data_IF_905577411685
#
_entry.id   IF_905577411685
#
_cell.length_a   1.000
_cell.length_b   1.000
_cell.length_c   1.000
_cell.angle_alpha   90.00
_cell.angle_beta   90.00
_cell.angle_gamma   90.00
#
_symmetry.space_group_name_H-M   'P 1'
#
loop_
_entity.id
_entity.type
_entity.pdbx_description
1 polymer ?
#
# COMPACT_ATOMS: atom_id res chain seq x y z
N UNK A 1 4.02 18.03 40.33
CA UNK A 1 3.04 17.40 40.12
C UNK A 1 3.03 17.39 38.56
N UNK A 2 3.41 16.49 37.94
CA UNK A 2 3.51 16.15 36.65
C UNK A 2 1.98 16.26 35.48
N UNK A 3 1.69 17.30 35.01
CA UNK A 3 0.82 17.34 33.78
C UNK A 3 1.02 15.99 32.68
N UNK A 4 -0.01 15.09 33.06
CA UNK A 4 0.22 14.37 31.78
C UNK A 4 -0.03 14.61 30.45
N UNK A 5 0.59 14.24 29.16
CA UNK A 5 -0.04 14.44 28.06
C UNK A 5 -1.18 14.73 27.61
N UNK A 6 -1.81 15.92 26.75
CA UNK A 6 -3.04 16.34 26.62
C UNK A 6 -3.61 15.42 25.87
N UNK A 7 -5.13 15.18 26.01
CA UNK A 7 -6.52 14.08 25.38
C UNK A 7 -6.03 13.65 24.01
N UNK A 8 -5.78 14.56 22.94
CA UNK A 8 -5.75 14.67 21.61
C UNK A 8 -4.32 13.33 21.55
N UNK A 9 -3.22 13.46 22.37
CA UNK A 9 -2.00 12.54 22.42
C UNK A 9 -2.55 11.03 22.94
N UNK A 10 -3.33 11.15 23.39
CA UNK A 10 -3.86 9.53 23.63
C UNK A 10 -4.97 8.67 23.06
N UNK A 11 -5.28 9.50 21.70
CA UNK A 11 -6.31 8.40 20.67
C UNK A 11 -5.41 8.00 19.51
N UNK A 12 -4.14 8.51 19.18
CA UNK A 12 -3.33 7.65 18.34
C UNK A 12 -3.16 6.52 18.91
N UNK A 13 -3.46 5.11 17.90
CA UNK A 13 -3.09 4.20 18.46
C UNK A 13 -1.23 4.08 17.54
N UNK A 14 -1.02 3.54 18.36
CA UNK A 14 0.56 3.22 18.64
C UNK A 14 1.37 2.59 17.25
N UNK A 15 1.86 2.80 16.57
CA UNK A 15 2.69 1.96 15.46
C UNK A 15 3.31 1.37 15.60
N UNK A 16 3.43 0.09 15.24
CA UNK A 16 4.63 -1.45 14.90
C UNK A 16 5.09 -2.09 14.18
N UNK A 17 5.85 -2.79 13.70
CA UNK A 17 6.11 -3.81 13.02
C UNK A 17 5.76 -4.50 12.99
N UNK A 18 4.49 -5.37 12.09
CA UNK A 18 3.73 -5.99 11.89
C UNK A 18 4.33 -7.51 11.68
N UNK A 19 3.40 -8.44 12.59
CA UNK A 19 4.04 -9.83 12.78
C UNK A 19 3.39 -11.21 12.05
N UNK A 20 4.38 -11.64 11.96
CA UNK A 20 3.29 -12.84 11.18
C UNK A 20 1.88 -13.13 11.38
N UNK A 21 1.59 -13.48 12.59
CA UNK A 21 0.65 -13.69 13.29
C UNK A 21 -0.62 -12.83 12.97
N UNK A 22 -0.32 -11.26 12.41
CA UNK A 22 -1.14 -11.04 12.22
C UNK A 22 -1.90 -10.40 10.68
N UNK A 23 -0.92 -11.29 10.19
CA UNK A 23 -1.19 -11.56 8.22
C UNK A 23 -2.89 -11.25 8.20
N UNK A 24 -3.60 -12.29 8.60
CA UNK A 24 -5.24 -12.07 8.24
C UNK A 24 -5.94 -11.21 8.79
N UNK A 25 -5.71 -10.76 9.90
CA UNK A 25 -6.32 -9.81 10.62
C UNK A 25 -5.71 -7.91 9.46
N UNK A 26 -4.62 -7.84 9.08
CA UNK A 26 -4.06 -6.72 8.53
C UNK A 26 -4.69 -7.43 6.56
N UNK A 27 -4.60 -8.27 6.33
CA UNK A 27 -5.42 -8.76 4.96
C UNK A 27 -6.96 -7.97 4.96
N UNK A 28 -7.92 -8.53 6.16
CA UNK A 28 -8.81 -8.49 6.41
C UNK A 28 -9.26 -6.94 6.06
N UNK A 29 -8.65 -6.25 7.11
CA UNK A 29 -8.63 -4.43 6.99
C UNK A 29 -8.25 -3.85 6.00
N UNK A 30 -7.39 -4.65 5.33
CA UNK A 30 -6.91 -4.09 3.90
C UNK A 30 -8.01 -4.30 2.97
N UNK A 31 -8.64 -5.16 2.86
CA UNK A 31 -9.57 -5.78 1.99
C UNK A 31 -10.66 -4.64 2.38
N UNK A 32 -11.22 -4.42 3.36
CA UNK A 32 -12.03 -3.50 3.47
C UNK A 32 -11.82 -2.36 2.79
N UNK A 33 -10.55 -1.67 3.01
CA UNK A 33 -10.21 -0.24 2.64
C UNK A 33 -10.20 0.41 1.45
N UNK A 34 -9.66 -1.18 0.83
CA UNK A 34 -9.38 -1.13 -0.59
C UNK A 34 -10.73 -1.74 -1.98
N UNK A 35 -11.70 -2.03 -1.03
CA UNK A 35 -12.59 -2.61 -1.15
C UNK A 35 -13.37 -1.68 -2.59
N UNK A 36 -13.51 -0.36 -3.27
CA UNK A 36 -13.74 0.77 -3.85
C UNK A 36 -12.81 1.30 -4.58
N UNK A 37 -11.54 0.81 -4.43
CA UNK A 37 -10.45 1.40 -5.05
C UNK A 37 -10.29 1.05 -6.58
N UNK A 38 -9.98 2.13 -7.34
CA UNK A 38 -10.39 1.95 -8.93
C UNK A 38 -9.37 0.56 -9.49
N UNK A 39 -8.23 1.02 -9.25
CA UNK A 39 -7.61 -0.83 -9.71
C UNK A 39 -7.87 -2.27 -9.20
N UNK A 40 -8.65 -2.11 -8.17
CA UNK A 40 -9.09 -3.46 -7.15
C UNK A 40 -10.64 -3.34 -8.23
N UNK A 41 -11.08 -2.38 -8.35
CA UNK A 41 -12.79 -2.72 -8.97
C UNK A 41 -12.54 -2.74 -10.44
N UNK A 42 -11.58 -2.61 -11.10
CA UNK A 42 -11.27 -2.84 -12.59
C UNK A 42 -10.78 -4.15 -12.71
N UNK A 43 -9.73 -4.97 -11.57
CA UNK A 43 -9.66 -6.48 -11.69
C UNK A 43 -10.71 -6.79 -11.46
N UNK A 44 -11.33 -6.98 -10.71
CA UNK A 44 -12.01 -7.99 -10.11
C UNK A 44 -13.56 -7.25 -9.83
N UNK A 45 -14.62 -6.48 -11.04
CA UNK A 45 -15.03 -5.90 -11.36
C UNK A 45 -16.94 -6.07 -10.57
N UNK A 46 -16.87 -7.78 -10.34
CA UNK A 46 -17.97 -8.48 -9.91
C UNK A 46 -17.51 -8.02 -8.06
N UNK A 47 -18.55 -7.24 -7.42
CA UNK A 47 -18.79 -7.28 -5.76
C UNK A 47 -18.39 -8.00 -5.06
N UNK A 48 -19.11 -9.52 -5.19
CA UNK A 48 -19.09 -10.99 -4.78
C UNK A 48 -17.74 -11.42 -4.72
N UNK A 49 -17.31 -11.42 -6.14
CA UNK A 49 -15.85 -12.28 -6.45
C UNK A 49 -14.73 -11.45 -5.52
N UNK A 50 -14.86 -10.13 -6.01
CA UNK A 50 -13.93 -8.97 -5.35
C UNK A 50 -13.85 -9.49 -3.77
N UNK A 51 -14.92 -9.70 -2.23
CA UNK A 51 -15.09 -9.57 -1.43
C UNK A 51 -14.48 -10.82 -1.01
N UNK A 52 -14.40 -11.87 -1.90
CA UNK A 52 -13.63 -13.52 -1.55
C UNK A 52 -12.38 -13.07 -2.02
N UNK A 53 -11.68 -12.61 -2.98
CA UNK A 53 -10.79 -12.54 -3.63
C UNK A 53 -9.71 -11.72 -2.98
N UNK A 54 -10.34 -10.33 -2.18
CA UNK A 54 -9.03 -9.70 -1.12
C UNK A 54 -8.53 -10.15 -0.40
N UNK A 55 -9.01 -10.70 0.63
CA UNK A 55 -8.26 -11.01 1.71
C UNK A 55 -6.89 -11.84 1.03
N UNK A 56 -7.36 -12.87 -0.06
CA UNK A 56 -5.78 -13.91 -0.55
C UNK A 56 -4.97 -12.53 -1.31
N UNK A 57 -5.74 -11.60 -1.90
CA UNK A 57 -4.69 -11.04 -2.78
C UNK A 57 -3.73 -10.13 -1.25
N UNK A 58 -4.44 -9.77 -0.32
CA UNK A 58 -3.46 -8.76 0.44
C UNK A 58 -2.47 -9.84 1.81
N UNK A 59 -3.24 -10.94 1.78
CA UNK A 59 -2.50 -11.98 2.16
C UNK A 59 -0.94 -12.03 1.48
N UNK A 60 -0.99 -12.40 0.01
CA UNK A 60 -0.07 -12.64 -0.99
C UNK A 60 0.60 -11.20 -0.79
N UNK A 61 0.52 -10.54 -0.99
CA UNK A 61 1.41 -8.74 -0.47
C UNK A 61 1.91 -8.89 0.44
N UNK A 62 1.05 -8.78 1.79
CA UNK A 62 1.78 -8.96 2.96
C UNK A 62 3.22 -10.33 2.68
N UNK A 63 2.97 -11.38 2.41
CA UNK A 63 3.84 -12.36 2.43
C UNK A 63 4.94 -11.80 1.36
N UNK A 64 4.86 -11.20 0.20
CA UNK A 64 6.11 -10.83 -0.69
C UNK A 64 6.87 -10.00 0.02
N UNK A 65 6.00 -8.72 0.62
CA UNK A 65 7.36 -7.56 1.47
C UNK A 65 7.82 -7.99 1.98
N UNK A 66 7.12 -8.86 2.97
CA UNK A 66 8.21 -10.13 4.15
C UNK A 66 9.74 -9.51 4.23
N UNK A 67 10.29 -9.44 2.59
CA UNK A 67 11.53 -9.36 2.86
C UNK A 67 12.19 -8.16 2.11
N UNK A 68 11.04 -7.53 2.07
CA UNK A 68 11.48 -6.36 1.23
C UNK A 68 11.63 -5.29 1.67
N UNK A 69 11.65 -4.52 2.72
CA UNK A 69 11.20 -3.60 3.60
C UNK A 69 10.89 -3.77 5.27
N UNK A 70 9.92 -2.93 5.51
CA UNK A 70 8.92 -2.85 6.53
C UNK A 70 7.49 -2.95 6.28
N UNK A 71 6.86 -3.57 7.06
CA UNK A 71 5.33 -3.77 7.23
C UNK A 71 4.94 -3.33 9.05
N UNK A 72 4.03 -2.27 8.42
CA UNK A 72 3.70 -1.13 9.90
C UNK A 72 2.21 -1.75 9.92
N UNK A 73 1.74 -1.74 10.81
CA UNK A 73 0.79 -1.82 12.09
C UNK A 73 0.07 -0.81 12.65
N UNK A 74 -0.73 -0.42 12.95
CA UNK A 74 -1.10 0.34 13.94
C UNK A 74 -1.86 -0.57 15.25
N UNK A 75 -1.46 -0.74 16.52
CA UNK A 75 -1.75 -1.58 17.79
C UNK A 75 -3.47 -2.41 17.77
N UNK A 76 -4.33 -1.07 17.06
CA UNK A 76 -5.44 -1.81 17.05
C UNK A 76 -5.86 -2.22 15.82
N UNK A 77 -4.92 -2.55 14.90
CA UNK A 77 -5.09 -3.07 13.58
C UNK A 77 -5.98 -2.24 12.64
N UNK A 78 -6.55 -0.25 12.96
CA UNK A 78 -7.18 0.19 11.81
C UNK A 78 -6.51 0.51 10.91
N UNK A 79 -4.96 0.73 10.69
CA UNK A 79 -4.48 0.74 9.73
C UNK A 79 -2.97 0.01 9.37
N UNK A 80 -2.62 0.11 7.90
CA UNK A 80 -0.92 -0.76 7.46
C UNK A 80 -0.63 -0.38 6.51
N UNK A 81 0.52 -0.43 6.27
CA UNK A 81 1.72 -0.06 5.76
C UNK A 81 2.53 -0.87 4.66
N UNK A 82 2.81 -1.13 3.37
CA UNK A 82 3.91 -2.23 3.31
C UNK A 82 4.39 -1.23 2.35
N UNK A 83 5.91 -1.10 2.77
CA UNK A 83 6.66 -0.35 2.77
C UNK A 83 8.14 -1.35 2.00
N UNK A 84 8.76 -0.87 1.03
CA UNK A 84 10.12 -1.77 -0.05
C UNK A 84 10.73 -0.63 0.14
N UNK A 85 11.67 -0.95 0.42
CA UNK A 85 13.28 -0.20 0.77
C UNK A 85 14.09 -0.26 -0.85
N UNK A 86 15.08 1.06 -0.37
CA UNK A 86 15.94 0.90 -2.01
C UNK A 86 16.13 -0.25 -2.46
N UNK A 87 16.39 -0.32 -3.65
CA UNK A 87 16.26 -1.64 -4.62
C UNK A 87 15.46 -2.73 -4.75
N UNK A 88 14.61 -2.57 -3.65
CA UNK A 88 13.68 -3.50 -3.80
C UNK A 88 12.24 -3.36 -4.45
N UNK A 89 12.12 -2.70 -5.22
CA UNK A 89 11.35 -1.86 -5.98
C UNK A 89 10.22 -3.06 -7.04
N UNK A 90 11.13 -3.63 -7.85
CA UNK A 90 10.93 -4.42 -8.35
C UNK A 90 10.81 -5.88 -7.99
N UNK A 91 10.32 -7.03 -8.92
CA UNK A 91 9.82 -8.10 -8.69
C UNK A 91 10.95 -8.88 -9.30
N UNK A 92 11.56 -9.92 -8.65
CA UNK A 92 13.23 -10.72 -9.23
C UNK A 92 12.01 -11.56 -10.08
N UNK A 93 13.26 -12.39 -11.04
CA UNK A 93 12.29 -13.54 -11.89
C UNK A 93 12.35 -14.58 -10.84
N UNK A 94 12.79 -14.86 -9.80
CA UNK A 94 13.13 -16.03 -9.42
C UNK A 94 11.34 -15.81 -8.40
N UNK A 95 11.02 -14.72 -7.95
CA UNK A 95 10.13 -14.28 -7.32
C UNK A 95 9.05 -14.41 -8.14
N UNK A 96 8.21 -14.37 -9.72
CA UNK A 96 7.68 -14.17 -10.50
C UNK A 96 7.88 -15.38 -10.66
N UNK A 97 8.48 -16.19 -10.33
CA UNK A 97 8.02 -18.05 -11.17
C UNK A 97 7.39 -18.75 -9.78
N UNK A 98 7.70 -18.88 -8.57
CA UNK A 98 7.32 -18.75 -7.57
C UNK A 98 6.22 -18.03 -6.78
N UNK A 99 5.64 -16.93 -7.33
CA UNK A 99 4.25 -16.41 -7.23
C UNK A 99 3.36 -16.89 -8.30
N UNK A 100 3.71 -17.44 -9.41
CA UNK A 100 2.91 -17.93 -10.48
C UNK A 100 1.27 -18.88 -9.85
N UNK A 101 1.92 -19.66 -8.85
CA UNK A 101 0.57 -20.29 -8.59
C UNK A 101 -0.21 -19.97 -7.56
N UNK A 102 0.61 -18.99 -6.29
CA UNK A 102 -0.75 -18.07 -5.57
C UNK A 102 -1.12 -16.91 -6.49
N UNK A 103 -0.95 -16.89 -7.28
CA UNK A 103 -1.27 -15.79 -8.41
C UNK A 103 -2.41 -15.82 -8.83
N UNK A 104 -2.31 -17.86 -9.74
CA UNK A 104 -3.59 -17.83 -10.44
C UNK A 104 -4.60 -18.54 -9.33
N UNK A 105 -4.34 -18.63 -8.09
CA UNK A 105 -4.90 -19.00 -7.02
C UNK A 105 -5.88 -17.83 -6.63
N UNK A 106 -5.48 -16.50 -6.60
CA UNK A 106 -5.53 -15.34 -6.14
C UNK A 106 -6.36 -14.76 -7.15
N UNK A 107 -5.91 -14.63 -8.35
CA UNK A 107 -6.52 -13.63 -9.41
C UNK A 107 -7.96 -14.66 -10.27
N UNK A 108 -7.33 -15.91 -10.79
CA UNK A 108 -8.54 -16.81 -11.34
C UNK A 108 -8.63 -16.00 -12.70
N UNK A 109 -9.29 -15.85 -13.03
CA UNK A 109 -9.56 -15.18 -14.78
C UNK A 109 -9.64 -13.84 -14.89
N UNK A 110 -8.99 -13.15 -13.46
CA UNK A 110 -8.85 -11.85 -13.39
C UNK A 110 -7.49 -11.35 -13.89
N UNK A 111 -6.70 -12.58 -13.92
CA UNK A 111 -5.17 -12.71 -13.52
C UNK A 111 -4.50 -11.70 -15.34
N UNK A 112 -5.25 -11.81 -16.06
CA UNK A 112 -4.74 -10.72 -17.52
C UNK A 112 -5.31 -9.09 -16.76
N UNK A 113 -5.79 -8.76 -16.46
CA UNK A 113 -6.22 -7.34 -16.12
C UNK A 113 -4.89 -7.21 -14.36
N UNK A 114 -5.10 -8.00 -13.97
CA UNK A 114 -4.00 -7.82 -12.67
C UNK A 114 -2.30 -7.76 -12.89
N UNK A 115 -2.30 -8.29 -13.91
CA UNK A 115 -0.97 -8.24 -15.08
C UNK A 115 -0.71 -7.32 -15.82
N UNK A 116 -2.04 -6.32 -16.32
CA UNK A 116 -2.03 -5.64 -16.97
C UNK A 116 -1.83 -4.00 -16.03
N UNK A 117 -2.19 -3.98 -14.67
CA UNK A 117 -2.28 -3.05 -13.62
C UNK A 117 -0.17 -3.49 -13.51
N UNK A 118 -0.25 -4.78 -12.97
CA UNK A 118 1.46 -4.76 -12.22
C UNK A 118 2.40 -4.36 -13.64
N UNK A 119 2.47 -4.53 -14.43
CA UNK A 119 2.90 -3.93 -16.01
C UNK A 119 2.80 -2.53 -15.96
N UNK A 120 1.78 -1.83 -15.80
CA UNK A 120 1.56 -0.74 -15.96
C UNK A 120 2.34 0.79 -15.13
N UNK A 121 1.84 -0.31 -13.42
CA UNK A 121 3.17 -0.12 -12.34
C UNK A 121 4.64 0.12 -12.84
N UNK A 122 4.69 -1.07 -13.00
CA UNK A 122 6.23 -1.44 -13.34
C UNK A 122 7.20 -0.50 -14.44
N UNK A 123 6.28 -0.30 -15.51
CA UNK A 123 6.45 0.96 -16.43
C UNK A 123 6.91 2.47 -16.16
N UNK A 124 6.23 2.55 -15.21
CA UNK A 124 6.33 4.20 -14.22
C UNK A 124 7.04 4.20 -12.90
N UNK A 125 7.83 2.86 -12.77
CA UNK A 125 8.38 3.47 -11.55
C UNK A 125 9.49 3.94 -11.42
N UNK A 126 10.30 4.87 -10.77
CA UNK A 126 11.19 5.88 -11.25
C UNK A 126 12.95 5.19 -11.30
N UNK A 127 13.53 5.57 -11.90
CA UNK A 127 15.10 5.24 -11.87
C UNK A 127 15.63 5.59 -10.24
N UNK A 128 16.36 4.82 -10.39
CA UNK A 128 17.63 4.75 -9.15
C UNK A 128 16.64 4.08 -7.72
N UNK A 129 16.98 4.60 -6.66
CA UNK A 129 17.27 3.95 -5.18
C UNK A 129 15.72 4.83 -4.43
N UNK A 130 14.84 3.80 -4.43
CA UNK A 130 13.75 4.74 -3.17
C UNK A 130 13.01 3.79 -2.19
N UNK A 131 12.60 4.56 -1.44
CA UNK A 131 11.65 3.91 -0.45
C UNK A 131 10.27 3.76 -1.16
N UNK A 132 9.48 2.63 -1.71
CA UNK A 132 8.26 2.49 -2.37
C UNK A 132 7.20 2.37 -0.89
N UNK A 133 6.24 3.00 -0.93
CA UNK A 133 5.10 2.85 -0.48
C UNK A 133 4.06 2.31 -1.04
N UNK A 134 4.17 0.87 -1.13
CA UNK A 134 3.51 -0.04 -2.01
C UNK A 134 2.14 -0.49 -1.55
N UNK A 135 2.09 0.07 0.02
CA UNK A 135 0.59 -0.48 -0.05
C UNK A 135 0.47 0.55 1.49
N UNK A 136 -0.66 1.79 1.22
CA UNK A 136 -0.97 2.20 2.56
C UNK A 136 -2.75 2.02 2.65
N UNK A 137 -3.23 1.43 3.85
CA UNK A 137 -4.65 1.60 3.90
C UNK A 137 -5.34 1.53 4.88
N UNK A 138 -6.15 1.82 5.44
CA UNK A 138 -6.93 2.79 6.69
C UNK A 138 -8.44 1.85 6.89
N UNK A 139 -8.39 1.74 7.49
CA UNK A 139 -10.31 0.74 7.99
C UNK A 139 -11.45 2.06 7.91
N UNK A 140 -12.25 1.77 6.77
CA UNK A 140 -13.17 3.13 6.50
C UNK A 140 -14.39 3.37 7.73
N UNK A 141 -14.28 2.43 8.60
CA UNK A 141 -14.65 3.07 10.02
C UNK A 141 -13.54 3.54 11.11
N UNK A 142 -12.82 3.73 10.49
CA UNK A 142 -11.70 4.50 10.98
C UNK A 142 -10.62 5.86 10.40
N UNK A 143 -10.90 5.97 8.82
CA UNK A 143 -11.16 6.80 8.19
C UNK A 143 -11.44 8.73 9.03
N UNK A 144 -10.69 9.58 8.07
CA UNK A 144 -11.14 10.53 8.74
C UNK A 144 -10.45 11.16 10.41
N UNK A 145 -9.67 10.44 10.92
CA UNK A 145 -9.59 10.64 12.19
C UNK A 145 -8.16 10.84 12.36
N UNK A 146 -7.42 10.90 11.14
CA UNK A 146 -5.67 11.02 11.19
C UNK A 146 -5.09 9.58 11.17
N UNK A 147 -5.11 8.47 11.87
CA UNK A 147 -4.79 7.52 11.56
C UNK A 147 -3.77 6.99 10.56
N UNK A 148 -4.47 7.41 9.12
CA UNK A 148 -3.89 6.91 7.90
C UNK A 148 -3.20 7.50 7.66
N UNK A 149 -2.67 8.76 8.04
CA UNK A 149 -1.78 9.92 8.05
C UNK A 149 -0.49 9.49 9.30
N UNK A 150 -0.77 8.78 10.17
CA UNK A 150 0.20 8.74 11.24
C UNK A 150 0.98 7.87 11.07
N UNK A 151 0.39 6.30 10.32
CA UNK A 151 1.03 5.61 10.17
C UNK A 151 1.91 5.85 8.84
N UNK A 152 1.79 6.59 7.55
CA UNK A 152 2.68 6.81 6.95
C UNK A 152 3.69 7.92 7.00
N UNK A 153 3.57 9.11 8.06
CA UNK A 153 4.72 9.86 9.01
C UNK A 153 5.54 8.64 9.45
N UNK A 154 5.32 7.85 10.05
CA UNK A 154 5.99 6.80 10.58
C UNK A 154 6.65 5.94 9.80
N UNK A 155 5.85 5.26 9.23
CA UNK A 155 7.03 4.72 8.32
C UNK A 155 8.05 5.95 6.85
N UNK A 156 7.99 6.95 6.88
CA UNK A 156 8.85 7.93 6.34
C UNK A 156 9.64 8.22 7.82
N UNK A 157 9.55 8.36 9.17
CA UNK A 157 10.63 8.63 9.89
C UNK A 157 11.18 7.27 10.15
N UNK A 158 10.66 6.25 9.95
CA UNK A 158 11.56 4.64 9.98
C UNK A 158 12.53 4.80 8.36
N UNK A 159 11.58 5.59 7.84
CA UNK A 159 12.97 5.38 5.98
C UNK A 159 14.05 6.35 6.30
N UNK A 160 13.78 7.25 6.76
CA UNK A 160 14.98 8.03 6.87
C UNK A 160 16.41 8.07 7.52
N UNK A 161 17.00 7.32 6.45
CA UNK A 161 18.44 7.23 6.77
C UNK A 161 19.20 8.99 5.84
N UNK A 162 18.37 9.57 5.27
CA UNK A 162 18.46 11.07 4.87
C UNK A 162 18.97 10.55 3.58
N UNK A 163 19.18 9.39 3.04
CA UNK A 163 19.71 9.21 1.60
C UNK A 163 18.80 9.04 0.41
N UNK A 164 17.83 8.52 0.30
CA UNK A 164 16.64 7.68 -0.51
C UNK A 164 15.50 9.01 -0.34
N UNK A 165 15.21 8.88 -1.64
CA UNK A 165 13.56 9.56 -1.42
C UNK A 165 12.57 8.32 -1.30
N UNK A 166 10.88 9.22 -1.14
CA UNK A 166 10.15 8.33 -0.86
C UNK A 166 9.09 8.07 -2.27
N UNK A 167 8.92 7.28 -2.93
CA UNK A 167 7.60 7.11 -3.79
C UNK A 167 6.44 6.39 -3.31
N UNK A 168 5.49 6.70 -4.09
CA UNK A 168 4.35 6.06 -4.12
C UNK A 168 3.66 5.97 -5.72
N UNK A 169 2.52 5.42 -5.89
CA UNK A 169 1.72 5.45 -6.89
C UNK A 169 -0.04 5.38 -6.09
N UNK A 170 -1.27 6.23 -6.77
CA UNK A 170 -2.45 5.61 -5.95
C UNK A 170 -3.26 5.98 -7.47
N UNK A 171 -4.36 5.51 -7.62
CA UNK A 171 -4.58 5.78 -8.41
C UNK A 171 -6.99 6.56 -7.82
N UNK A 172 -6.48 7.16 -6.84
CA UNK A 172 -7.24 8.03 -6.71
C UNK A 172 -6.77 9.94 -6.38
N UNK A 173 -7.49 10.32 -7.23
CA UNK A 173 -7.13 11.99 -7.06
C UNK A 173 -7.40 12.41 -5.83
N UNK A 174 -8.27 12.01 -4.99
CA UNK A 174 -8.26 12.81 -3.31
C UNK A 174 -7.23 12.12 -2.99
N UNK A 175 -6.57 11.24 -2.79
CA UNK A 175 -5.65 11.03 -2.15
C UNK A 175 -4.16 11.94 -2.25
N UNK A 176 -4.14 12.91 -3.63
CA UNK A 176 -3.36 13.70 -4.05
C UNK A 176 -2.86 14.54 -2.83
N UNK A 177 -3.49 15.23 -2.40
CA UNK A 177 -3.74 16.49 -1.49
C UNK A 177 -3.19 15.50 0.21
N UNK A 178 -3.74 14.64 0.14
CA UNK A 178 -2.98 13.94 0.89
C UNK A 178 -1.64 13.45 1.23
N UNK A 179 -1.14 12.96 0.22
CA UNK A 179 0.00 12.81 0.43
C UNK A 179 1.18 13.89 -0.13
N UNK A 180 0.17 15.53 -0.34
CA UNK A 180 1.17 16.17 -0.48
C UNK A 180 1.16 16.61 0.56
N UNK A 181 0.42 16.74 1.86
CA UNK A 181 0.72 17.28 3.13
C UNK A 181 1.74 16.57 4.03
N UNK A 182 2.20 15.49 3.09
CA UNK A 182 3.53 14.82 3.80
C UNK A 182 4.74 14.90 3.09
N UNK A 183 4.75 16.00 2.09
CA UNK A 183 5.80 16.49 1.04
C UNK A 183 5.58 15.96 0.13
N UNK A 184 5.24 15.04 -0.67
CA UNK A 184 4.83 14.18 -2.07
C UNK A 184 4.45 15.04 -2.92
N UNK A 185 5.26 15.13 -4.09
CA UNK A 185 4.76 15.88 -5.19
C UNK A 185 4.19 14.82 -6.57
N UNK A 186 3.44 15.11 -6.95
CA UNK A 186 2.90 14.63 -8.38
C UNK A 186 4.22 14.62 -9.88
N UNK A 187 4.74 13.34 -9.91
CA UNK A 187 6.16 13.26 -11.04
C UNK A 187 5.06 12.77 -12.17
N UNK A 188 4.13 11.97 -12.40
CA UNK A 188 3.89 11.60 -13.63
C UNK A 188 2.35 11.02 -13.12
N UNK A 189 1.33 11.34 -14.57
CA UNK A 189 -0.16 10.78 -14.31
C UNK A 189 0.07 10.17 -15.56
N UNK A 190 -0.32 8.24 -15.79
CA UNK A 190 -1.32 7.89 -16.53
C UNK A 190 -2.03 6.82 -16.23
N UNK A 191 -2.26 6.04 -17.05
CA UNK A 191 -3.78 5.02 -17.18
C UNK A 191 -3.44 3.90 -17.59
N UNK A 192 -3.77 2.40 -17.13
CA UNK A 192 -3.75 1.30 -17.41
C UNK A 192 -4.38 1.15 -18.82
N UNK A 193 -3.95 0.11 -19.77
CA UNK A 193 -4.22 0.00 -21.24
C UNK A 193 -5.37 -1.04 -20.77
N UNK A 194 -6.14 -0.70 -21.94
CA UNK A 194 -7.47 -1.28 -22.34
C UNK A 194 -8.79 -1.02 -21.48
N UNK A 195 -8.88 0.38 -21.16
CA UNK A 195 -9.72 1.53 -20.57
C UNK A 195 -9.45 1.10 -18.59
N UNK A 196 -8.50 0.74 -18.35
CA UNK A 196 -8.08 0.69 -16.76
C UNK A 196 -7.97 1.59 -16.68
N UNK A 197 -7.65 1.45 -14.85
CA UNK A 197 -7.94 2.68 -14.25
C UNK A 197 -6.57 4.27 -14.43
N UNK A 198 -6.34 4.69 -14.15
CA UNK A 198 -5.69 6.27 -14.31
C UNK A 198 -4.53 6.38 -12.43
N UNK A 199 -3.69 6.82 -12.70
CA UNK A 199 -2.80 6.90 -11.56
C UNK A 199 -1.89 8.08 -11.69
N UNK A 200 -1.60 8.48 -10.23
CA UNK A 200 -0.64 9.04 -10.17
C UNK A 200 0.98 8.77 -9.51
N UNK A 201 1.56 9.13 -10.03
CA UNK A 201 3.12 8.77 -9.84
C UNK A 201 3.55 10.33 -8.65
N UNK A 202 3.35 9.74 -7.14
CA UNK A 202 4.18 10.63 -6.48
C UNK A 202 5.62 10.72 -5.99
N UNK A 203 6.07 11.34 -5.78
CA UNK A 203 7.95 11.24 -5.23
C UNK A 203 7.94 12.27 -3.95
N UNK A 204 8.25 11.93 -2.98
CA UNK A 204 9.21 12.61 -2.05
C UNK A 204 10.45 12.89 -1.75
N UNK A 205 11.01 13.96 -2.32
CA UNK A 205 12.66 14.65 -2.08
C UNK A 205 13.01 14.05 -0.71
N UNK A 206 14.60 13.45 -0.82
CA UNK A 206 15.16 13.78 0.64
C UNK A 206 14.99 14.84 1.27
#
# INVERSE_FOLDING_TARGET
MSEGPPPSERMMSAVQLARHDQRRVIAAMLSRAFFNDPSIGWIFPDPVVRSKRLPRLFMLLFDTDANKGMRLVTERGEAATLWRAPGQAHTSMGEMISSILPMIGCFGSAIGRAIAVSQAIDAHLPDGDYWYLHIAGCDPLHQGKGIGGAIVRDGLQRSVDGRFPAYLETPLEKNISFYQRMGFAVTDEWTVPRGGPRFWSMLRPV
#
